data_IF_448747704001
#
_entry.id   IF_448747704001
#
_cell.length_a   1.000
_cell.length_b   1.000
_cell.length_c   1.000
_cell.angle_alpha   90.00
_cell.angle_beta   90.00
_cell.angle_gamma   90.00
#
_symmetry.space_group_name_H-M   'P 1'
#
loop_
_entity.id
_entity.type
_entity.pdbx_description
1 polymer ?
#
# COMPACT_ATOMS: atom_id res chain seq x y z
N UNK A 1 -14.89 14.88 2.53
CA UNK A 1 -15.00 16.27 1.94
C UNK A 1 -15.83 16.87 1.88
N UNK A 2 -16.82 16.81 1.34
CA UNK A 2 -18.57 17.40 1.08
C UNK A 2 -18.29 17.94 2.11
N UNK A 3 -18.75 17.49 3.11
CA UNK A 3 -18.98 17.63 5.24
C UNK A 3 -18.14 18.97 5.43
N UNK A 4 -16.46 18.67 4.92
CA UNK A 4 -15.55 20.07 5.30
C UNK A 4 -15.68 20.72 4.91
N UNK A 5 -16.17 20.81 3.07
CA UNK A 5 -16.10 22.18 2.59
C UNK A 5 -17.39 22.87 2.72
N UNK A 6 -18.69 22.00 3.42
CA UNK A 6 -19.82 22.88 3.55
C UNK A 6 -19.67 23.77 5.20
N UNK A 7 -18.77 23.50 5.58
CA UNK A 7 -18.02 23.71 7.15
C UNK A 7 -17.44 25.18 6.64
N UNK A 8 -16.59 25.30 5.55
CA UNK A 8 -16.05 26.18 5.07
C UNK A 8 -14.16 26.01 5.31
N UNK A 9 -14.34 24.46 5.35
CA UNK A 9 -12.82 24.31 6.26
C UNK A 9 -12.35 23.61 4.64
N UNK A 10 -10.58 23.32 4.90
CA UNK A 10 -9.68 23.26 3.56
C UNK A 10 -10.24 21.19 3.86
N UNK A 11 -10.27 19.92 3.24
CA UNK A 11 -9.98 19.07 3.27
C UNK A 11 -8.10 18.87 3.12
N UNK A 12 -7.91 17.81 4.36
CA UNK A 12 -6.48 17.62 4.07
C UNK A 12 -6.31 16.25 4.42
N UNK A 13 -6.20 15.42 3.18
CA UNK A 13 -5.62 14.32 3.13
C UNK A 13 -4.44 13.48 3.22
N UNK A 14 -4.27 12.84 4.60
CA UNK A 14 -2.81 12.55 4.74
C UNK A 14 -2.51 10.74 5.33
N UNK A 15 -1.35 10.24 4.60
CA UNK A 15 -1.19 8.50 4.15
C UNK A 15 -0.61 8.55 3.25
N UNK A 16 -0.10 7.36 3.50
CA UNK A 16 1.01 6.32 2.85
C UNK A 16 0.47 5.18 2.07
N UNK A 17 -0.64 5.42 1.82
CA UNK A 17 -1.05 3.95 0.88
C UNK A 17 -1.83 4.74 -0.60
N UNK A 18 -0.81 4.98 -1.46
CA UNK A 18 -1.12 5.07 -2.88
C UNK A 18 -2.12 4.28 -3.42
N UNK A 19 -3.05 3.57 -3.38
CA UNK A 19 -4.12 2.50 -3.98
C UNK A 19 -5.26 3.67 -3.65
N UNK A 20 -5.30 4.49 -2.22
CA UNK A 20 -6.26 4.75 -1.37
C UNK A 20 -6.18 6.33 -2.20
N UNK A 21 -4.94 6.91 -2.03
CA UNK A 21 -4.91 8.36 -2.00
C UNK A 21 -5.40 8.31 -3.94
N UNK A 22 -4.66 7.58 -4.38
CA UNK A 22 -5.11 7.54 -5.76
C UNK A 22 -7.26 7.31 -6.27
N UNK A 23 -7.75 6.75 -5.17
CA UNK A 23 -8.46 6.18 -5.49
C UNK A 23 -9.85 7.58 -5.14
N UNK A 24 -9.13 8.09 -4.16
CA UNK A 24 -10.05 9.81 -3.89
C UNK A 24 -10.13 10.46 -4.78
N UNK A 25 -7.85 10.78 -5.24
CA UNK A 25 -7.94 11.73 -6.14
C UNK A 25 -8.63 11.47 -7.63
N UNK A 26 -8.45 10.46 -7.96
CA UNK A 26 -8.53 10.15 -9.64
C UNK A 26 -10.05 9.84 -9.87
N UNK A 27 -11.13 9.89 -8.86
CA UNK A 27 -12.32 8.96 -8.60
C UNK A 27 -12.52 7.91 -9.23
N UNK A 28 -11.26 6.86 -8.58
CA UNK A 28 -11.26 5.76 -9.14
C UNK A 28 -12.50 4.78 -8.92
N UNK A 29 -13.07 4.28 -10.01
CA UNK A 29 -13.99 3.33 -9.85
C UNK A 29 -13.71 2.22 -9.47
N UNK A 30 -13.73 1.96 -8.50
CA UNK A 30 -13.55 0.08 -7.76
C UNK A 30 -14.51 -0.59 -8.81
N UNK A 31 -14.49 -1.93 -9.19
CA UNK A 31 -15.34 -2.76 -10.27
C UNK A 31 -16.10 -3.11 -8.62
N UNK A 32 -17.24 -2.75 -9.00
CA UNK A 32 -18.54 -3.74 -8.08
C UNK A 32 -18.52 -4.88 -8.34
N UNK A 33 -17.60 -5.87 -9.16
CA UNK A 33 -17.64 -7.07 -8.79
C UNK A 33 -17.28 -8.09 -7.53
N UNK A 34 -18.64 -8.86 -7.53
CA UNK A 34 -18.53 -9.56 -6.27
C UNK A 34 -17.47 -10.36 -6.28
N UNK A 35 -16.49 -9.94 -4.98
CA UNK A 35 -15.41 -11.00 -5.14
C UNK A 35 -16.09 -12.08 -4.62
N UNK A 36 -15.68 -13.29 -5.57
CA UNK A 36 -15.47 -14.75 -5.53
C UNK A 36 -14.48 -15.33 -4.54
N UNK A 37 -14.50 -15.77 -3.90
CA UNK A 37 -13.82 -16.57 -3.65
C UNK A 37 -12.90 -18.13 -3.62
N UNK A 38 -14.45 -18.44 -4.00
CA UNK A 38 -13.80 -19.17 -4.71
C UNK A 38 -13.17 -19.92 -5.88
N UNK A 39 -13.39 -18.91 -6.71
CA UNK A 39 -12.71 -18.66 -8.03
C UNK A 39 -11.59 -18.23 -7.76
N UNK A 40 -11.23 -17.25 -6.92
CA UNK A 40 -10.21 -16.91 -6.67
C UNK A 40 -9.05 -18.09 -6.46
N UNK A 41 -9.56 -18.89 -5.24
CA UNK A 41 -9.15 -20.15 -4.95
C UNK A 41 -8.14 -20.96 -6.40
N UNK A 42 -9.83 -21.37 -7.13
CA UNK A 42 -9.27 -22.26 -7.92
C UNK A 42 -8.32 -21.91 -9.23
N UNK A 43 -8.44 -20.46 -9.35
CA UNK A 43 -7.58 -20.04 -9.96
C UNK A 43 -5.50 -19.55 -9.09
N UNK A 44 -5.78 -20.10 -7.78
CA UNK A 44 -4.61 -20.41 -7.18
C UNK A 44 -4.15 -21.81 -7.27
N UNK A 45 -5.00 -22.99 -7.11
CA UNK A 45 -4.90 -24.32 -7.05
C UNK A 45 -4.25 -24.37 -8.29
N UNK A 46 -5.11 -23.90 -9.64
CA UNK A 46 -4.74 -23.78 -11.09
C UNK A 46 -3.32 -23.32 -11.71
N UNK A 47 -2.75 -22.59 -10.58
CA UNK A 47 -1.17 -21.73 -10.73
C UNK A 47 -0.48 -22.90 -9.90
N UNK A 48 -0.60 -23.61 -8.78
CA UNK A 48 -0.02 -24.26 -7.93
C UNK A 48 0.33 -25.63 -8.85
N UNK A 49 -1.06 -26.44 -9.78
CA UNK A 49 -0.47 -27.24 -10.24
C UNK A 49 -0.01 -27.27 -11.72
N UNK A 50 -0.39 -26.39 -12.44
CA UNK A 50 -0.15 -25.53 -13.63
C UNK A 50 0.83 -24.75 -13.87
N UNK A 51 1.20 -24.55 -13.49
CA UNK A 51 2.64 -23.27 -13.05
C UNK A 51 2.05 -22.32 -13.56
N UNK A 52 3.21 -21.08 -13.16
CA UNK A 52 2.66 -19.48 -13.31
C UNK A 52 2.47 -19.59 -14.55
N UNK A 53 3.29 -20.04 -15.53
CA UNK A 53 3.45 -20.15 -16.65
C UNK A 53 2.24 -19.92 -17.96
N UNK A 54 1.27 -21.09 -16.86
CA UNK A 54 -0.06 -21.72 -17.88
C UNK A 54 -0.94 -19.99 -17.71
N UNK A 55 -1.03 -19.92 -16.51
CA UNK A 55 -2.01 -18.49 -15.62
C UNK A 55 -1.46 -17.58 -16.55
N UNK A 56 -0.27 -17.43 -16.93
CA UNK A 56 0.16 -15.77 -17.55
C UNK A 56 0.26 -15.92 -18.80
N UNK A 57 0.34 -16.91 -19.67
CA UNK A 57 -0.30 -17.11 -20.83
C UNK A 57 -1.72 -16.83 -21.20
N UNK A 58 -2.80 -17.55 -20.37
CA UNK A 58 -4.14 -17.21 -20.40
C UNK A 58 -4.57 -16.05 -20.40
N UNK A 59 -3.60 -15.45 -19.25
CA UNK A 59 -3.72 -13.74 -19.57
C UNK A 59 -3.78 -13.19 -20.73
N UNK A 60 -2.18 -13.71 -21.38
CA UNK A 60 -1.71 -13.00 -22.45
C UNK A 60 -3.10 -13.02 -23.82
N UNK A 61 -4.04 -14.42 -23.83
CA UNK A 61 -4.89 -14.78 -24.77
C UNK A 61 -6.29 -13.89 -24.16
N UNK A 62 -6.66 -13.37 -22.86
CA UNK A 62 -7.68 -12.66 -22.74
C UNK A 62 -7.53 -11.52 -22.55
N UNK A 63 -6.05 -10.25 -22.00
CA UNK A 63 -5.67 -9.00 -21.62
C UNK A 63 -4.18 -9.31 -21.80
N UNK A 64 -3.93 -8.99 -23.73
CA UNK A 64 -2.59 -8.48 -23.88
C UNK A 64 -2.06 -7.50 -23.47
N UNK A 65 -3.25 -6.62 -23.16
CA UNK A 65 -2.17 -5.10 -22.70
C UNK A 65 -2.21 -5.53 -21.27
N UNK A 66 -3.01 -6.02 -20.21
CA UNK A 66 -2.93 -6.29 -19.20
C UNK A 66 -1.10 -7.36 -18.59
N UNK A 67 -1.28 -7.83 -19.73
CA UNK A 67 -0.11 -9.22 -19.85
C UNK A 67 1.24 -8.40 -20.09
N UNK A 68 1.46 -7.34 -20.69
CA UNK A 68 2.82 -6.17 -20.80
C UNK A 68 2.60 -5.50 -19.65
N UNK A 69 1.95 -5.26 -18.39
CA UNK A 69 2.40 -4.56 -17.54
C UNK A 69 2.62 -5.44 -16.42
N UNK A 70 1.87 -6.68 -16.41
CA UNK A 70 1.51 -7.71 -15.43
C UNK A 70 3.37 -8.15 -15.35
N UNK A 71 4.19 -8.48 -14.07
CA UNK A 71 5.43 -9.74 -14.46
C UNK A 71 5.00 -10.95 -14.39
N UNK A 72 5.29 -11.73 -14.85
CA UNK A 72 5.01 -12.91 -15.11
C UNK A 72 4.83 -13.80 -14.04
N UNK A 73 5.85 -13.06 -12.85
CA UNK A 73 6.44 -13.56 -11.34
C UNK A 73 5.40 -13.35 -10.93
N UNK A 74 4.24 -12.27 -11.08
CA UNK A 74 3.49 -11.54 -9.81
C UNK A 74 2.12 -12.17 -10.16
N UNK A 75 2.07 -13.44 -9.37
CA UNK A 75 1.16 -14.10 -9.39
C UNK A 75 -0.64 -13.48 -8.71
N UNK A 76 -0.05 -12.37 -8.08
CA UNK A 76 -1.21 -12.11 -7.55
C UNK A 76 -2.22 -11.09 -8.52
N UNK A 77 -1.51 -10.54 -9.82
CA UNK A 77 -1.51 -9.56 -10.12
C UNK A 77 -2.21 -10.23 -11.04
N UNK A 78 -1.88 -11.37 -11.96
CA UNK A 78 -2.36 -12.42 -12.80
C UNK A 78 -3.93 -12.92 -12.09
N UNK A 79 -3.49 -13.22 -11.31
CA UNK A 79 -4.84 -14.18 -10.92
C UNK A 79 -5.70 -13.19 -10.48
N UNK A 80 -5.41 -11.82 -10.52
CA UNK A 80 -6.54 -10.26 -9.84
C UNK A 80 -6.70 -10.14 -11.36
N UNK A 81 -6.43 -10.18 -12.43
CA UNK A 81 -6.96 -9.77 -13.58
C UNK A 81 -7.46 -11.25 -14.50
N UNK A 82 -7.66 -12.18 -14.29
CA UNK A 82 -8.10 -13.04 -14.25
C UNK A 82 -9.55 -13.50 -13.62
N UNK A 83 -9.69 -13.59 -12.66
CA UNK A 83 -10.56 -13.35 -11.80
C UNK A 83 -11.32 -11.93 -11.84
N UNK A 84 -10.88 -10.48 -12.68
CA UNK A 84 -11.96 -10.03 -13.21
C UNK A 84 -12.37 -10.11 -14.47
N UNK A 85 -11.75 -10.77 -15.66
CA UNK A 85 -12.74 -10.99 -16.57
C UNK A 85 -13.14 -11.81 -16.96
N UNK A 86 -13.16 -13.20 -15.70
CA UNK A 86 -14.02 -14.10 -15.34
C UNK A 86 -15.84 -14.07 -14.87
N UNK A 87 -15.20 -12.78 -14.01
CA UNK A 87 -16.54 -11.94 -12.95
C UNK A 87 -17.24 -11.08 -13.97
N UNK A 88 -16.57 -10.07 -14.82
CA UNK A 88 -17.02 -9.56 -15.33
C UNK A 88 -17.16 -9.37 -17.34
N UNK A 89 -16.29 -10.67 -17.65
CA UNK A 89 -16.84 -10.81 -19.37
C UNK A 89 -15.13 -9.49 -20.09
N UNK A 90 -15.34 -8.81 -19.16
CA UNK A 90 -14.59 -7.42 -19.73
C UNK A 90 -12.67 -7.77 -19.44
N UNK A 91 -11.89 -7.64 -20.00
CA UNK A 91 -10.55 -7.28 -19.86
C UNK A 91 -9.99 -6.43 -18.68
N UNK A 92 -9.10 -6.60 -17.62
CA UNK A 92 -8.98 -5.65 -16.30
C UNK A 92 -8.45 -3.83 -17.00
N UNK A 93 -7.71 -4.40 -18.22
CA UNK A 93 -6.80 -3.36 -19.14
C UNK A 93 -7.92 -2.08 -19.61
N UNK A 94 -9.06 -2.44 -19.99
CA UNK A 94 -10.15 -1.30 -20.76
C UNK A 94 -10.68 -0.64 -19.04
N UNK A 95 -10.49 -1.27 -18.02
CA UNK A 95 -10.62 -0.91 -16.19
C UNK A 95 -9.78 0.11 -15.92
N UNK A 96 -8.71 -0.02 -16.46
CA UNK A 96 -7.62 0.98 -16.10
C UNK A 96 -7.63 2.11 -17.29
N UNK A 97 -7.93 1.89 -18.02
CA UNK A 97 -8.21 2.98 -19.09
C UNK A 97 -9.04 3.63 -18.93
N UNK A 98 -10.43 3.41 -18.59
CA UNK A 98 -11.13 4.38 -18.41
C UNK A 98 -11.04 5.05 -17.05
N UNK A 99 -10.80 4.19 -15.82
CA UNK A 99 -9.68 4.84 -14.64
C UNK A 99 -8.79 6.46 -15.33
N UNK A 100 -8.12 5.70 -16.16
CA UNK A 100 -6.97 6.57 -16.26
C UNK A 100 -7.72 8.34 -17.34
N UNK A 101 -8.41 8.20 -17.84
CA UNK A 101 -9.25 8.95 -18.95
C UNK A 101 -9.76 9.92 -17.84
N UNK A 102 -10.86 9.51 -16.15
CA UNK A 102 -11.41 10.04 -15.33
C UNK A 102 -9.99 11.76 -15.03
N UNK A 103 -10.74 12.63 -15.34
CA UNK A 103 -10.30 14.10 -14.40
C UNK A 103 -11.01 13.88 -12.84
N UNK A 104 -9.89 14.75 -11.99
CA UNK A 104 -9.96 14.59 -10.91
C UNK A 104 -11.46 15.89 -10.74
N UNK A 105 -11.95 15.45 -9.94
CA UNK A 105 -13.33 16.18 -9.67
C UNK A 105 -12.81 17.22 -8.32
N UNK A 106 -11.65 17.09 -7.94
CA UNK A 106 -10.87 18.00 -7.22
C UNK A 106 -10.19 19.49 -7.94
N UNK A 107 -9.68 20.33 -7.32
CA UNK A 107 -8.49 21.11 -7.13
C UNK A 107 -7.43 20.10 -6.52
N UNK A 108 -6.52 19.45 -7.09
CA UNK A 108 -5.49 18.77 -5.89
C UNK A 108 -4.48 19.81 -5.63
N UNK A 109 -3.74 20.07 -4.56
CA UNK A 109 -2.50 20.43 -4.10
C UNK A 109 -2.10 18.95 -3.34
N UNK A 110 -0.86 18.43 -4.61
CA UNK A 110 -0.44 17.29 -3.75
C UNK A 110 0.95 17.89 -3.32
N UNK A 111 1.64 17.19 -1.82
CA UNK A 111 2.40 17.76 -1.52
C UNK A 111 3.23 16.20 -0.90
N UNK A 112 4.70 15.25 -1.15
CA UNK A 112 5.40 14.56 -1.09
C UNK A 112 6.67 14.96 -0.06
N UNK A 113 6.21 14.94 1.43
CA UNK A 113 7.77 14.55 2.66
C UNK A 113 8.25 13.81 2.14
N UNK A 114 9.66 14.03 1.60
CA UNK A 114 11.11 12.98 1.75
C UNK A 114 12.15 13.40 2.47
N UNK A 115 13.11 12.37 2.54
CA UNK A 115 14.51 12.70 3.92
C UNK A 115 15.48 12.01 2.88
N UNK A 116 16.07 12.08 3.56
CA UNK A 116 18.24 12.12 3.13
C UNK A 116 17.61 10.23 3.18
N UNK A 117 18.21 9.19 2.53
CA UNK A 117 18.09 7.82 3.23
C UNK A 117 18.08 7.59 4.03
N UNK A 118 19.59 7.92 4.50
CA UNK A 118 20.00 7.66 5.22
C UNK A 118 19.44 7.67 6.90
N UNK A 119 18.63 9.30 7.10
CA UNK A 119 17.95 9.40 8.28
C UNK A 119 16.61 8.69 8.05
N UNK A 120 16.13 8.42 7.07
CA UNK A 120 14.91 7.79 7.06
C UNK A 120 14.90 6.37 7.68
N UNK A 121 16.21 5.98 7.30
CA UNK A 121 16.14 4.54 7.57
C UNK A 121 16.27 4.70 9.39
N UNK A 122 17.63 5.48 9.61
CA UNK A 122 17.11 5.52 11.43
C UNK A 122 16.12 6.01 12.15
N UNK A 123 15.48 7.63 11.58
CA UNK A 123 13.80 6.94 12.18
C UNK A 123 13.10 5.51 11.76
N UNK A 124 13.52 4.88 10.95
CA UNK A 124 12.28 3.85 11.12
C UNK A 124 12.89 2.63 11.77
N UNK A 125 14.42 2.63 12.36
CA UNK A 125 14.73 1.36 13.03
C UNK A 125 13.92 2.09 14.40
N UNK A 126 14.36 3.25 14.89
CA UNK A 126 14.28 4.04 15.72
C UNK A 126 12.56 3.93 16.41
N UNK A 127 11.51 3.91 15.20
CA UNK A 127 10.39 3.79 15.10
C UNK A 127 10.00 2.20 16.13
N UNK A 128 10.05 1.18 14.87
CA UNK A 128 10.29 -0.22 15.21
C UNK A 128 10.42 -0.29 17.16
N UNK A 129 11.80 -0.31 17.32
CA UNK A 129 12.14 0.04 18.75
C UNK A 129 11.30 0.68 19.97
N UNK A 130 10.86 2.00 19.39
CA UNK A 130 9.89 2.52 20.28
C UNK A 130 8.41 2.05 20.24
N UNK A 131 8.05 1.14 19.56
CA UNK A 131 6.68 0.24 19.47
C UNK A 131 6.59 -0.77 20.12
N UNK A 132 8.03 -1.63 20.09
CA UNK A 132 8.55 -2.71 20.89
C UNK A 132 8.74 -2.02 22.39
N UNK A 133 9.06 -0.93 22.46
CA UNK A 133 9.00 -0.25 24.12
C UNK A 133 7.83 -0.23 24.56
N UNK A 134 6.81 0.25 23.67
CA UNK A 134 5.34 0.38 24.05
C UNK A 134 4.59 -0.59 24.07
N UNK A 135 5.18 -2.14 24.13
CA UNK A 135 4.46 -3.01 24.08
C UNK A 135 3.78 -4.27 22.98
N UNK A 136 4.19 -3.41 21.50
CA UNK A 136 3.34 -4.28 20.91
C UNK A 136 3.63 -5.83 20.75
N UNK A 137 4.69 -6.36 21.03
CA UNK A 137 4.79 -7.48 21.86
C UNK A 137 3.32 -8.32 22.34
N UNK A 138 3.31 -7.43 23.77
CA UNK A 138 2.44 -8.03 24.28
C UNK A 138 0.80 -7.87 23.78
N UNK A 139 1.05 -6.59 22.47
CA UNK A 139 -0.54 -6.29 21.96
C UNK A 139 -0.58 -7.33 21.14
N UNK A 140 0.50 -8.34 20.42
CA UNK A 140 0.09 -9.29 19.54
C UNK A 140 0.25 -10.54 20.27
N UNK A 141 0.38 -10.83 21.57
CA UNK A 141 0.97 -11.98 22.08
C UNK A 141 -0.66 -11.68 22.66
N UNK A 142 -2.03 -10.75 22.88
CA UNK A 142 -2.95 -10.93 23.39
C UNK A 142 -3.83 -11.23 22.58
N UNK A 143 -3.30 -10.85 21.04
CA UNK A 143 -4.16 -11.18 19.87
C UNK A 143 -4.01 -12.51 19.60
N UNK A 144 -3.43 -13.42 19.68
CA UNK A 144 -3.12 -14.79 19.46
C UNK A 144 -3.85 -15.48 20.73
N UNK A 145 -3.56 -15.51 22.03
CA UNK A 145 -4.55 -15.68 22.90
C UNK A 145 -6.03 -15.61 23.03
N UNK A 146 -6.33 -14.38 22.73
CA UNK A 146 -7.68 -14.09 22.14
C UNK A 146 -8.26 -15.62 20.94
N UNK A 147 -7.19 -16.18 20.30
CA UNK A 147 -7.83 -17.03 18.92
C UNK A 147 -7.35 -16.25 17.79
N UNK A 148 -6.85 -15.04 17.47
CA UNK A 148 -6.76 -14.68 16.32
C UNK A 148 -5.89 -15.14 15.78
N UNK A 149 -5.85 -15.77 14.65
CA UNK A 149 -4.80 -16.70 13.74
C UNK A 149 -3.56 -15.90 13.42
N UNK A 150 -2.21 -16.36 13.45
CA UNK A 150 -1.23 -15.61 12.54
C UNK A 150 -1.62 -15.51 10.89
N UNK A 151 -2.49 -16.68 10.26
CA UNK A 151 -2.75 -16.43 8.91
C UNK A 151 -3.69 -15.58 8.32
N UNK A 152 -4.78 -14.75 9.22
CA UNK A 152 -5.08 -13.93 8.92
C UNK A 152 -4.79 -12.73 8.70
N UNK A 153 -5.51 -11.84 7.55
CA UNK A 153 -4.84 -10.65 6.85
C UNK A 153 -4.03 -9.33 7.53
N UNK A 154 -4.78 -9.61 8.47
CA UNK A 154 -4.79 -8.20 9.77
C UNK A 154 -3.15 -8.66 10.38
N UNK A 155 -3.25 -10.26 10.50
CA UNK A 155 -2.05 -10.60 11.36
C UNK A 155 -0.52 -10.50 10.56
N UNK A 156 -0.99 -10.77 9.01
CA UNK A 156 0.02 -10.38 8.22
C UNK A 156 0.60 -9.10 7.98
N UNK A 157 0.18 -8.17 8.49
CA UNK A 157 0.75 -7.02 9.09
C UNK A 157 2.00 -6.39 9.38
N UNK A 158 2.80 -5.35 8.80
CA UNK A 158 4.24 -5.09 9.52
C UNK A 158 3.88 -4.93 11.06
N UNK A 159 5.01 -5.52 11.79
CA UNK A 159 5.07 -5.48 13.37
C UNK A 159 4.54 -6.65 13.46
N UNK A 160 3.04 -7.05 13.08
CA UNK A 160 2.44 -8.35 13.59
C UNK A 160 3.29 -9.69 13.21
N UNK A 161 3.16 -9.69 11.89
CA UNK A 161 3.79 -11.00 11.13
C UNK A 161 5.13 -11.59 11.90
N UNK A 162 5.52 -10.25 12.12
CA UNK A 162 7.41 -10.86 12.15
C UNK A 162 7.59 -11.34 14.13
N UNK A 163 6.78 -10.11 15.11
CA UNK A 163 6.46 -10.61 16.19
C UNK A 163 5.78 -12.24 16.67
N UNK A 164 4.55 -12.43 16.07
CA UNK A 164 3.60 -13.78 15.69
C UNK A 164 4.57 -14.48 15.49
N UNK A 165 5.54 -14.28 14.65
CA UNK A 165 6.81 -16.23 14.14
C UNK A 165 7.60 -15.92 15.33
N UNK A 166 7.76 -14.86 16.12
CA UNK A 166 8.70 -15.26 17.35
C UNK A 166 8.36 -15.97 18.34
N UNK A 167 6.38 -15.56 18.48
CA UNK A 167 5.93 -15.83 19.58
C UNK A 167 5.25 -17.45 19.64
N UNK A 168 5.48 -18.09 17.96
CA UNK A 168 4.91 -19.31 17.52
C UNK A 168 6.00 -20.37 17.33
N UNK A 169 7.33 -19.35 17.92
CA UNK A 169 8.53 -20.33 17.84
C UNK A 169 9.32 -20.22 16.61
N UNK A 170 9.08 -20.17 15.44
CA UNK A 170 9.67 -20.08 14.25
C UNK A 170 10.59 -18.85 13.83
N UNK A 171 10.57 -18.09 14.84
CA UNK A 171 12.10 -17.50 14.77
C UNK A 171 12.63 -16.32 16.27
N UNK A 172 13.90 -16.41 16.09
CA UNK A 172 14.33 -15.68 17.19
C UNK A 172 13.76 -14.26 17.55
N UNK A 173 14.20 -13.67 18.40
CA UNK A 173 14.29 -12.13 19.03
C UNK A 173 15.12 -11.57 17.72
N UNK A 174 15.64 -11.63 17.42
CA UNK A 174 17.04 -11.13 16.77
C UNK A 174 16.67 -10.98 15.52
N UNK A 175 15.82 -12.25 14.78
CA UNK A 175 15.55 -12.49 13.52
C UNK A 175 14.22 -11.64 13.56
N UNK A 176 13.40 -11.60 13.97
CA UNK A 176 12.16 -11.21 13.85
C UNK A 176 12.53 -9.49 14.43
N UNK A 177 13.24 -9.08 15.24
CA UNK A 177 13.42 -7.37 14.94
C UNK A 177 13.85 -7.17 13.92
N UNK A 178 14.69 -7.70 13.31
CA UNK A 178 16.13 -7.29 12.09
C UNK A 178 15.17 -7.32 10.72
N UNK A 179 14.25 -8.30 10.97
CA UNK A 179 13.51 -8.49 9.80
C UNK A 179 12.58 -7.59 9.73
N UNK A 180 11.46 -7.30 10.89
CA UNK A 180 10.46 -6.02 10.79
C UNK A 180 11.06 -4.56 10.41
N UNK A 181 12.45 -4.25 10.92
CA UNK A 181 12.78 -3.22 10.53
C UNK A 181 13.16 -3.13 9.36
N UNK A 182 13.63 -4.47 8.67
CA UNK A 182 14.04 -4.45 7.29
C UNK A 182 12.93 -4.45 6.17
N UNK A 183 11.84 -4.72 6.47
CA UNK A 183 10.16 -5.02 5.67
C UNK A 183 10.08 -3.67 5.68
N UNK A 184 10.25 -2.78 7.18
CA UNK A 184 9.42 -1.43 7.51
C UNK A 184 10.29 -0.65 6.25
N UNK A 185 11.77 -0.66 6.11
CA UNK A 185 12.52 0.08 5.17
C UNK A 185 11.89 0.07 3.85
N UNK A 186 11.74 -1.44 3.24
CA UNK A 186 11.39 -2.26 2.07
C UNK A 186 10.36 -1.15 1.83
N UNK A 187 9.30 -1.14 3.10
CA UNK A 187 8.09 -0.70 2.70
C UNK A 187 7.79 0.68 2.57
N UNK A 188 8.93 1.39 3.20
CA UNK A 188 9.18 3.07 2.76
C UNK A 188 9.70 3.39 1.19
N UNK A 189 10.03 1.89 0.84
CA UNK A 189 10.91 2.41 -0.57
C UNK A 189 10.02 1.68 -1.42
N UNK A 190 8.88 1.62 -1.25
CA UNK A 190 7.67 1.44 -2.54
C UNK A 190 7.07 1.80 -1.89
N UNK A 191 6.65 2.95 -1.15
CA UNK A 191 5.96 3.98 -1.07
C UNK A 191 6.25 4.92 -1.98
N UNK A 192 7.89 5.32 -1.68
CA UNK A 192 8.46 6.27 -2.35
C UNK A 192 8.35 5.88 -4.42
N UNK A 193 8.49 4.99 -4.22
CA UNK A 193 8.57 4.37 -5.98
C UNK A 193 7.08 4.63 -6.62
N UNK A 194 6.41 4.62 -6.19
CA UNK A 194 4.81 4.50 -6.02
C UNK A 194 4.17 6.06 -6.15
N UNK A 195 4.79 7.24 -5.55
CA UNK A 195 4.16 8.42 -5.25
C UNK A 195 5.17 8.98 -6.41
N UNK A 196 6.60 8.55 -6.01
CA UNK A 196 7.11 9.74 -7.24
C UNK A 196 6.78 9.28 -8.82
N UNK A 197 5.85 8.51 -9.18
CA UNK A 197 5.37 8.16 -10.04
C UNK A 197 4.32 8.82 -10.96
N UNK A 198 3.34 9.39 -9.86
CA UNK A 198 2.87 10.74 -10.08
C UNK A 198 3.52 12.06 -10.06
N UNK A 199 3.58 12.69 -11.28
CA UNK A 199 4.18 13.97 -11.41
C UNK A 199 3.52 15.12 -10.88
N UNK A 200 2.31 15.46 -10.40
CA UNK A 200 1.72 16.46 -9.38
C UNK A 200 2.21 16.07 -8.40
N UNK A 201 2.95 15.66 -7.70
CA UNK A 201 3.15 15.56 -6.25
C UNK A 201 4.63 16.66 -6.09
N UNK A 202 4.39 17.79 -5.60
CA UNK A 202 5.56 18.40 -5.14
C UNK A 202 6.34 18.27 -3.83
N UNK A 203 7.72 18.07 -4.15
CA UNK A 203 8.36 16.96 -3.13
C UNK A 203 9.03 17.95 -2.48
N UNK A 204 8.87 18.23 -0.78
CA UNK A 204 9.45 18.86 -0.32
C UNK A 204 10.62 17.96 0.84
N UNK A 205 11.68 18.23 1.08
CA UNK A 205 12.65 17.57 1.18
C UNK A 205 12.40 17.95 3.38
N UNK A 206 12.50 17.00 4.05
CA UNK A 206 12.91 17.60 5.45
C UNK A 206 14.09 17.04 6.15
N UNK A 207 14.89 18.18 6.22
CA UNK A 207 16.33 17.94 6.79
C UNK A 207 16.04 17.43 8.32
N UNK A 208 17.37 16.65 8.57
CA UNK A 208 17.05 16.62 10.10
C UNK A 208 17.65 17.37 10.92
N UNK A 209 16.98 17.37 12.50
CA UNK A 209 17.40 18.26 13.40
C UNK A 209 16.70 19.53 13.92
N UNK A 210 15.92 19.60 12.91
CA UNK A 210 14.99 20.80 12.91
C UNK A 210 13.67 20.95 13.12
N UNK A 211 13.14 20.47 14.74
CA UNK A 211 11.99 19.86 15.39
C UNK A 211 11.20 21.67 15.98
N UNK A 212 12.09 22.68 16.40
CA UNK A 212 11.06 23.64 16.71
C UNK A 212 10.97 24.61 15.75
N UNK A 213 11.40 24.65 14.41
CA UNK A 213 10.93 25.74 13.12
C UNK A 213 10.96 24.31 11.97
N UNK A 214 10.28 23.62 11.45
CA UNK A 214 10.09 22.84 10.15
C UNK A 214 9.57 23.84 9.25
N UNK A 215 10.57 24.37 8.44
CA UNK A 215 10.81 24.87 6.98
C UNK A 215 9.45 23.89 6.36
N UNK A 216 9.36 22.61 6.06
CA UNK A 216 8.71 22.19 5.36
C UNK A 216 6.84 22.58 6.10
N UNK A 217 6.30 22.78 6.90
CA UNK A 217 5.63 23.12 7.88
C UNK A 217 5.16 24.55 6.99
N UNK A 218 6.15 25.27 7.43
CA UNK A 218 5.90 27.20 7.10
C UNK A 218 5.76 27.21 5.40
N UNK A 219 6.01 26.33 4.93
CA UNK A 219 5.63 25.97 3.30
C UNK A 219 4.42 25.61 2.85
N UNK A 220 4.06 24.40 3.52
CA UNK A 220 2.60 23.97 3.83
C UNK A 220 1.60 25.07 4.02
N UNK A 221 1.91 25.72 4.89
CA UNK A 221 1.00 26.57 5.76
C UNK A 221 1.14 27.76 4.38
N UNK A 222 2.01 28.49 3.94
CA UNK A 222 1.93 29.56 3.17
C UNK A 222 1.49 29.17 1.69
N UNK A 223 1.17 28.02 1.22
CA UNK A 223 1.03 26.93 0.20
C UNK A 223 -0.50 27.27 0.39
N UNK A 224 -0.85 27.27 1.63
CA UNK A 224 -2.65 26.84 1.97
C UNK A 224 -3.57 28.15 2.14
N UNK A 225 -2.60 29.56 2.86
CA UNK A 225 -3.39 30.69 2.74
C UNK A 225 -3.87 31.01 1.79
N UNK A 226 -3.54 30.30 0.47
CA UNK A 226 -3.23 31.15 -0.72
C UNK A 226 -4.70 30.80 -1.73
N UNK A 227 -5.55 29.91 -0.78
CA UNK A 227 -6.72 29.37 -1.04
C UNK A 227 -7.82 29.51 -0.35
#
# INVERSE_FOLDING_TARGET
>A
IREVHNRGKLPILTGGTGLYIKAVVDDYTFCSGKVNPSLRRYLQEEMELKGKDTLFRLLREVDPLAAERVHPNDSRRIIRALEFFYLTGEPISVQWERTRKKQSNYQLFMIGITMERRYLYERINRRVELMLEKGLLKEVKGLLERGFKSDLKSMQSLGYFHLANFLEGNWDWETAVNTFKKDTRRYAKRQLTWFRADQRIMWLEQKPGNTKKNPVLDIICSMVEGY
#
